data_IF_071866839987
#
_entry.id   IF_071866839987
#
_cell.length_a   1.000
_cell.length_b   1.000
_cell.length_c   1.000
_cell.angle_alpha   90.00
_cell.angle_beta   90.00
_cell.angle_gamma   90.00
#
_symmetry.space_group_name_H-M   'P 1'
#
loop_
_entity.id
_entity.type
_entity.pdbx_description
1 polymer ?
#
# COMPACT_ATOMS: atom_id res chain seq x y z
N UNK A 1 4.82 -11.17 -10.87
CA UNK A 1 4.44 -10.19 -9.56
C UNK A 1 3.52 -10.30 -8.69
N UNK A 2 3.92 -9.70 -7.39
CA UNK A 2 2.62 -10.24 -6.41
C UNK A 2 2.32 -9.39 -6.11
N UNK A 3 0.60 -9.74 -5.46
CA UNK A 3 -0.44 -8.89 -5.49
C UNK A 3 -0.79 -9.33 -4.23
N UNK A 4 -1.23 -8.76 -3.51
CA UNK A 4 -1.59 -8.80 -1.73
C UNK A 4 -2.98 -7.89 -1.87
N UNK A 5 -3.54 -8.28 -1.20
CA UNK A 5 -4.91 -7.45 -0.63
C UNK A 5 -5.14 -6.54 -0.08
N UNK A 6 -5.53 -5.74 -0.17
CA UNK A 6 -5.74 -4.30 0.44
C UNK A 6 -7.35 -3.94 1.57
N UNK A 7 -7.35 -3.82 2.19
CA UNK A 7 -8.51 -3.87 3.39
C UNK A 7 -9.05 -2.56 3.78
N UNK A 8 -9.98 -2.06 3.31
CA UNK A 8 -10.55 -1.04 4.17
C UNK A 8 -11.87 -1.29 4.89
N UNK A 9 -11.95 -0.35 6.12
CA UNK A 9 -12.90 -1.06 7.04
C UNK A 9 -13.17 -2.59 6.95
N UNK A 10 -12.32 -3.20 7.23
CA UNK A 10 -12.42 -4.80 6.80
C UNK A 10 -13.08 -5.59 6.19
N UNK A 11 -12.97 -4.73 4.57
CA UNK A 11 -13.33 -5.64 3.31
C UNK A 11 -12.38 -5.34 2.47
N UNK A 12 -12.07 -6.54 1.70
CA UNK A 12 -10.98 -6.35 1.07
C UNK A 12 -11.69 -5.55 -0.32
N UNK A 13 -11.12 -4.61 -0.75
CA UNK A 13 -11.35 -3.64 -1.49
C UNK A 13 -10.41 -3.47 -2.70
N UNK A 14 -9.08 -4.14 -3.22
CA UNK A 14 -8.26 -3.93 -4.43
C UNK A 14 -6.75 -4.68 -3.57
N UNK A 15 -6.01 -4.11 -4.29
CA UNK A 15 -4.67 -5.06 -4.45
C UNK A 15 -3.83 -4.17 -3.96
N UNK A 16 -2.63 -4.29 -3.67
CA UNK A 16 -0.66 -3.62 -3.76
C UNK A 16 -0.24 -4.51 -4.13
N UNK A 17 1.09 -3.87 -4.74
CA UNK A 17 2.11 -4.57 -5.54
C UNK A 17 3.15 -4.30 -5.10
N UNK A 18 4.37 -4.61 -5.59
CA UNK A 18 5.85 -4.65 -5.13
C UNK A 18 6.27 -4.63 -6.43
N UNK A 19 7.47 -3.86 -6.59
CA UNK A 19 8.03 -4.05 -7.59
C UNK A 19 9.55 -2.89 -7.69
N UNK A 20 10.48 -3.80 -7.88
CA UNK A 20 11.95 -3.08 -7.84
C UNK A 20 12.16 -2.70 -9.26
N UNK A 21 12.63 -1.37 -9.19
CA UNK A 21 13.20 -0.41 -10.16
C UNK A 21 14.83 0.45 -9.85
N UNK A 22 15.72 -0.67 -10.10
CA UNK A 22 16.93 -0.35 -10.02
C UNK A 22 17.55 -0.71 -8.59
N UNK A 23 17.80 0.65 -7.89
CA UNK A 23 17.63 0.59 -6.41
C UNK A 23 16.63 0.66 -5.50
N UNK A 24 15.93 0.62 -6.14
CA UNK A 24 14.66 1.32 -5.80
C UNK A 24 13.16 0.68 -5.61
N UNK A 25 12.68 0.21 -4.96
CA UNK A 25 11.15 -0.36 -4.58
C UNK A 25 10.12 0.59 -4.45
N UNK A 26 9.32 -0.07 -5.90
CA UNK A 26 7.93 0.33 -5.68
C UNK A 26 6.28 -0.01 -5.11
N UNK A 27 5.87 0.40 -3.83
CA UNK A 27 5.10 -0.24 -3.91
C UNK A 27 3.67 0.72 -4.28
N UNK A 28 2.58 0.15 -5.10
CA UNK A 28 1.59 0.78 -5.66
C UNK A 28 0.33 -0.22 -5.37
N UNK A 29 -0.52 0.60 -4.83
CA UNK A 29 -1.91 0.31 -4.26
C UNK A 29 -2.69 0.94 -4.78
N UNK A 30 -4.07 0.24 -5.07
CA UNK A 30 -5.59 0.92 -5.42
C UNK A 30 -6.28 -0.02 -5.41
N UNK A 31 -7.28 0.89 -4.94
CA UNK A 31 -8.59 0.25 -4.44
C UNK A 31 -9.31 0.60 -5.13
N UNK A 32 -11.18 0.53 -4.65
CA UNK A 32 -12.44 0.67 -5.24
C UNK A 32 -12.69 2.53 -4.07
N UNK A 33 -13.20 3.23 -5.02
CA UNK A 33 -13.44 4.85 -4.25
C UNK A 33 -13.87 4.73 -3.02
N UNK A 34 -14.06 5.63 -1.67
CA UNK A 34 -14.90 5.73 -0.73
C UNK A 34 -14.98 7.49 -0.90
N UNK A 35 -16.17 7.71 -1.77
CA UNK A 35 -16.38 9.36 -1.86
C UNK A 35 -16.16 9.88 -0.47
N UNK A 36 -16.03 11.03 -0.09
CA UNK A 36 -15.74 11.57 0.97
C UNK A 36 -15.22 11.28 2.11
N UNK A 37 -13.70 10.76 1.45
CA UNK A 37 -13.04 9.91 2.91
C UNK A 37 -11.96 9.93 2.20
N UNK A 38 -11.34 10.31 3.49
CA UNK A 38 -9.54 10.17 3.49
C UNK A 38 -8.98 8.64 3.92
N UNK A 39 -8.33 8.21 2.96
CA UNK A 39 -8.22 6.93 3.64
C UNK A 39 -5.56 6.96 3.37
N UNK A 40 -5.63 6.41 4.89
CA UNK A 40 -4.55 6.04 5.05
C UNK A 40 -4.55 4.37 5.02
N UNK A 41 -3.11 4.26 4.21
CA UNK A 41 -3.15 3.24 4.10
C UNK A 41 -1.79 2.86 4.91
N UNK A 42 -2.22 1.39 5.52
CA UNK A 42 -0.48 0.79 6.46
C UNK A 42 0.02 -0.48 5.34
N UNK A 43 1.10 -0.99 5.96
CA UNK A 43 1.40 -2.31 5.02
C UNK A 43 1.76 -3.01 6.66
N UNK A 44 1.49 -4.04 6.30
CA UNK A 44 1.59 -4.89 7.71
C UNK A 44 2.07 -6.03 7.57
N UNK A 45 2.79 -6.81 8.48
CA UNK A 45 3.54 -8.24 8.00
C UNK A 45 4.57 -8.65 9.38
N UNK A 46 4.80 -9.79 9.47
CA UNK A 46 5.39 -10.28 10.72
C UNK A 46 5.38 -9.99 12.11
N UNK A 47 3.88 -9.21 12.47
CA UNK A 47 3.48 -8.31 13.09
C UNK A 47 3.80 -7.16 13.64
N UNK A 48 4.61 -6.36 12.39
CA UNK A 48 4.63 -4.83 12.18
C UNK A 48 3.84 -3.74 11.04
N UNK A 49 3.97 -3.13 11.57
CA UNK A 49 3.03 -2.19 10.33
C UNK A 49 3.89 -0.98 9.96
N UNK A 50 3.68 -0.09 9.05
CA UNK A 50 3.97 1.05 8.87
C UNK A 50 3.10 1.78 7.61
N UNK A 51 3.39 3.05 8.13
CA UNK A 51 2.53 3.85 6.95
C UNK A 51 3.00 3.99 5.67
N UNK A 52 2.02 3.78 4.51
CA UNK A 52 2.26 3.92 3.35
C UNK A 52 2.35 5.28 3.41
N UNK A 53 1.25 5.50 3.00
CA UNK A 53 0.70 7.30 2.72
C UNK A 53 -0.51 6.83 2.67
N UNK A 54 -1.20 8.66 2.58
CA UNK A 54 -2.50 8.96 2.17
C UNK A 54 -2.84 8.45 0.41
N UNK A 55 -4.02 7.72 0.43
CA UNK A 55 -4.29 7.61 -0.71
C UNK A 55 -4.84 8.96 -1.56
N UNK A 56 -4.60 8.67 -3.45
CA UNK A 56 -5.22 9.97 -3.48
C UNK A 56 -6.00 9.56 -4.60
N UNK A 57 -7.50 10.19 -5.19
CA UNK A 57 -8.41 9.34 -6.31
C UNK A 57 -7.67 9.57 -7.17
N UNK A 58 -7.87 8.54 -8.08
CA UNK A 58 -7.30 8.02 -9.55
C UNK A 58 -8.94 7.62 -10.19
N UNK A 59 -9.51 8.61 -10.99
CA UNK A 59 -10.94 8.23 -11.42
C UNK A 59 -11.92 7.83 -10.65
N UNK A 60 -12.13 6.30 -10.93
CA UNK A 60 -13.45 5.99 -9.59
C UNK A 60 -12.54 4.78 -8.78
N UNK A 61 -11.60 5.49 -8.12
CA UNK A 61 -10.31 4.64 -7.46
C UNK A 61 -10.21 5.33 -6.53
N UNK A 62 -9.31 5.09 -5.66
CA UNK A 62 -8.21 5.22 -4.65
C UNK A 62 -6.70 4.67 -5.17
N UNK A 63 -5.96 5.55 -5.50
CA UNK A 63 -4.35 4.91 -5.76
C UNK A 63 -3.57 5.83 -5.12
N UNK A 64 -2.18 5.06 -4.64
CA UNK A 64 -1.03 5.57 -3.96
C UNK A 64 -0.15 4.68 -4.65
N UNK A 65 1.52 5.28 -4.97
CA UNK A 65 2.66 5.08 -5.43
C UNK A 65 3.59 5.29 -4.61
N UNK A 66 4.67 4.45 -3.73
CA UNK A 66 5.32 5.19 -3.44
C UNK A 66 6.50 4.39 -3.70
N UNK A 67 7.42 5.20 -3.84
CA UNK A 67 9.19 4.49 -4.25
C UNK A 67 9.71 5.14 -2.90
N UNK A 68 10.88 3.62 -2.34
CA UNK A 68 11.47 3.40 -1.06
C UNK A 68 12.89 3.29 -1.49
N UNK A 69 13.93 4.14 -1.17
CA UNK A 69 15.42 3.39 -0.65
C UNK A 69 15.42 2.43 -0.11
N UNK A 70 16.57 1.54 -0.25
CA UNK A 70 17.29 0.28 0.59
C UNK A 70 17.13 0.84 2.06
N UNK A 71 17.39 2.30 2.59
CA UNK A 71 17.44 2.41 3.83
C UNK A 71 15.88 2.94 4.13
N UNK A 72 15.10 3.22 3.40
CA UNK A 72 13.64 3.62 3.74
C UNK A 72 13.21 2.26 4.28
N UNK A 73 13.52 1.37 2.95
CA UNK A 73 12.70 -0.14 2.93
C UNK A 73 13.04 -0.61 5.00
N UNK A 74 13.88 -0.93 5.30
CA UNK A 74 14.39 -1.24 6.40
C UNK A 74 13.26 -0.75 7.90
N UNK A 75 12.28 0.43 7.27
CA UNK A 75 11.14 1.07 8.23
C UNK A 75 10.12 0.49 7.80
N UNK A 76 9.75 -0.79 6.76
CA UNK A 76 8.82 -1.34 6.24
C UNK A 76 8.42 -2.42 7.15
N UNK A 77 7.33 -3.27 7.13
CA UNK A 77 7.45 -4.94 7.22
C UNK A 77 8.60 -5.63 5.86
N UNK A 78 9.57 -6.61 6.12
CA UNK A 78 10.27 -7.10 5.74
C UNK A 78 9.31 -8.13 4.76
N UNK A 79 8.48 -8.69 5.06
CA UNK A 79 7.28 -9.24 4.54
C UNK A 79 6.02 -8.73 4.60
N UNK A 80 5.17 -7.82 3.40
CA UNK A 80 4.47 -7.79 3.66
C UNK A 80 3.44 -8.24 3.18
N UNK A 81 2.37 -8.65 4.61
CA UNK A 81 1.27 -9.61 3.74
C UNK A 81 0.03 -8.87 3.34
N UNK A 82 -0.27 -7.82 3.62
CA UNK A 82 -1.55 -6.89 3.22
C UNK A 82 -1.35 -5.51 3.72
N UNK A 83 -2.26 -4.72 2.98
CA UNK A 83 -2.51 -3.48 3.39
C UNK A 83 -3.42 -2.83 3.86
N UNK A 84 -3.67 -2.06 4.34
CA UNK A 84 -5.13 -1.92 5.66
C UNK A 84 -5.05 -0.27 5.78
N UNK A 85 -6.53 0.21 5.63
CA UNK A 85 -6.55 1.27 6.40
C UNK A 85 -6.47 1.99 8.23
#
# INVERSE_FOLDING_TARGET
MHSLPVYIDGEKCGSISKRTDGLMTLLSARCSARPGRIVRLYVFGGGKSALLGTMQPDGECLAITRRFSRAELKKLPENIEYAAD
#
